data_IF_159455906275
#
_entry.id   IF_159455906275
#
_cell.length_a   1.000
_cell.length_b   1.000
_cell.length_c   1.000
_cell.angle_alpha   90.00
_cell.angle_beta   90.00
_cell.angle_gamma   90.00
#
_symmetry.space_group_name_H-M   'P 1'
#
loop_
_entity.id
_entity.type
_entity.pdbx_description
1 polymer ?
#
# COMPACT_ATOMS: atom_id res chain seq x y z
N UNK A 1 7.77 -15.92 7.59
CA UNK A 1 8.33 -14.11 6.76
C UNK A 1 7.33 -13.51 5.70
N UNK A 2 6.85 -12.27 5.88
CA UNK A 2 6.04 -11.63 5.48
C UNK A 2 6.40 -10.83 4.30
N UNK A 3 5.55 -10.03 3.18
CA UNK A 3 6.12 -9.20 2.43
C UNK A 3 5.91 -7.92 3.50
N UNK A 4 6.54 -7.09 3.86
CA UNK A 4 6.57 -5.34 3.56
C UNK A 4 6.45 -4.39 2.53
N UNK A 5 5.89 -3.19 3.44
CA UNK A 5 5.56 -2.04 2.92
C UNK A 5 7.29 -1.54 2.34
N UNK A 6 7.46 -1.41 1.23
CA UNK A 6 8.66 -0.61 0.81
C UNK A 6 8.95 0.46 1.13
N UNK A 7 7.56 1.41 -0.28
CA UNK A 7 7.25 2.55 -0.43
C UNK A 7 6.15 2.90 -0.56
N UNK A 8 5.71 3.91 -1.12
CA UNK A 8 4.14 4.00 -1.45
C UNK A 8 4.69 5.52 -2.29
N UNK A 9 3.30 5.53 -3.21
CA UNK A 9 3.29 7.16 -3.94
C UNK A 9 2.20 7.04 -4.21
N UNK A 10 1.67 8.15 -5.14
CA UNK A 10 0.01 8.52 -5.83
C UNK A 10 0.64 7.88 -7.39
N UNK A 11 -0.51 7.74 -8.12
CA UNK A 11 -0.66 7.32 -9.66
C UNK A 11 -1.79 7.80 -10.26
N UNK A 12 -1.80 8.13 -11.15
CA UNK A 12 -3.02 8.34 -12.13
C UNK A 12 -3.42 6.68 -12.68
N UNK A 13 -4.70 6.69 -12.61
CA UNK A 13 -5.32 5.25 -13.27
C UNK A 13 -5.42 4.91 -14.64
N UNK A 14 -6.09 4.51 -15.48
CA UNK A 14 -6.31 4.73 -16.88
C UNK A 14 -7.14 5.11 -16.83
N UNK A 15 -8.63 4.97 -15.89
CA UNK A 15 -10.25 6.01 -15.90
C UNK A 15 -9.29 7.46 -15.45
N UNK A 16 -8.45 8.03 -15.11
CA UNK A 16 -7.99 8.91 -14.78
C UNK A 16 -8.53 9.47 -13.21
N UNK A 17 -8.56 8.02 -12.32
CA UNK A 17 -8.44 8.24 -11.26
C UNK A 17 -7.23 8.60 -10.43
N UNK A 18 -7.19 8.88 -9.08
CA UNK A 18 -5.84 8.34 -8.34
C UNK A 18 -5.76 6.91 -7.63
N UNK A 19 -5.13 6.53 -7.74
CA UNK A 19 -4.63 5.77 -6.75
C UNK A 19 -3.33 5.36 -5.88
N UNK A 20 -3.39 4.86 -4.73
CA UNK A 20 -2.10 4.58 -3.74
C UNK A 20 -1.25 3.60 -4.41
N UNK A 21 0.11 3.99 -5.20
CA UNK A 21 0.88 2.84 -5.68
C UNK A 21 1.35 2.13 -4.52
N UNK A 22 1.48 1.01 -3.88
CA UNK A 22 2.04 0.62 -2.79
C UNK A 22 3.24 -0.52 -3.23
N UNK A 23 4.70 -0.28 -2.86
CA UNK A 23 5.49 -1.35 -3.42
C UNK A 23 5.97 -2.46 -1.76
N UNK A 24 5.91 -3.65 -2.63
CA UNK A 24 5.79 -4.24 -1.44
C UNK A 24 7.41 -5.77 -1.96
N UNK A 25 8.41 -5.42 -0.54
CA UNK A 25 9.87 -6.22 -0.77
C UNK A 25 9.23 -7.52 0.21
N UNK A 26 9.59 -8.78 -0.51
CA UNK A 26 9.65 -10.00 0.19
C UNK A 26 10.86 -10.40 0.54
N UNK A 27 11.00 -11.30 1.79
CA UNK A 27 12.19 -12.18 2.47
C UNK A 27 13.07 -12.28 1.35
N UNK A 28 13.18 -12.90 0.68
CA UNK A 28 13.97 -13.48 -0.53
C UNK A 28 14.39 -12.46 -1.92
N UNK A 29 13.91 -11.04 -1.30
CA UNK A 29 14.44 -9.93 -2.15
C UNK A 29 13.34 -9.69 -3.42
N UNK A 30 12.12 -10.26 -3.73
CA UNK A 30 11.58 -10.21 -4.63
C UNK A 30 11.26 -8.64 -4.18
N UNK A 31 10.08 -7.79 -5.23
CA UNK A 31 9.27 -7.06 -5.48
C UNK A 31 8.17 -7.13 -6.24
N UNK A 32 7.19 -6.39 -5.28
CA UNK A 32 5.50 -6.43 -6.25
C UNK A 32 4.60 -5.57 -6.02
N UNK A 33 4.39 -4.79 -7.05
CA UNK A 33 3.61 -3.19 -6.45
C UNK A 33 2.40 -3.88 -6.64
N UNK A 34 1.43 -2.83 -6.10
CA UNK A 34 -0.10 -3.34 -6.22
C UNK A 34 -0.41 -1.98 -5.85
N UNK A 35 -1.87 -1.63 -6.32
CA UNK A 35 -2.85 -0.37 -6.52
C UNK A 35 -3.77 -0.50 -5.68
N UNK A 36 -4.00 0.56 -4.72
CA UNK A 36 -5.30 0.65 -3.90
C UNK A 36 -5.94 2.46 -4.39
N UNK A 37 -7.15 1.75 -4.85
CA UNK A 37 -7.78 2.43 -5.30
C UNK A 37 -8.74 3.73 -3.86
N UNK A 38 -8.72 5.19 -4.64
CA UNK A 38 -8.82 6.04 -3.46
C UNK A 38 -10.12 5.60 -2.72
N UNK A 39 -10.82 5.16 -3.07
CA UNK A 39 -12.30 4.90 -1.82
C UNK A 39 -11.98 3.93 -1.02
N UNK A 40 -11.03 2.88 -1.40
CA UNK A 40 -10.13 2.16 0.04
C UNK A 40 -9.33 2.32 0.52
N UNK A 41 -8.57 3.91 0.12
CA UNK A 41 -7.31 3.91 1.18
C UNK A 41 -8.09 4.37 2.39
N UNK A 42 -8.62 4.72 2.72
CA UNK A 42 -9.39 4.94 4.12
C UNK A 42 -9.54 4.12 4.76
N UNK A 43 -9.86 2.81 4.13
CA UNK A 43 -9.93 1.67 5.06
C UNK A 43 -8.96 0.77 5.47
N UNK A 44 -7.41 1.03 4.29
CA UNK A 44 -6.40 0.52 4.91
C UNK A 44 -5.59 1.38 5.39
N UNK A 45 -6.10 2.86 6.12
CA UNK A 45 -5.33 3.55 6.79
C UNK A 45 -5.89 3.13 8.16
N UNK A 46 -7.32 3.06 8.64
CA UNK A 46 -8.25 2.76 9.51
C UNK A 46 -7.11 0.99 10.46
N UNK A 47 -7.93 0.15 9.01
CA UNK A 47 -7.31 -1.44 9.27
C UNK A 47 -5.66 -1.39 9.88
N UNK A 48 -4.67 -0.58 9.36
CA UNK A 48 -3.28 -0.28 9.58
C UNK A 48 -3.24 0.77 10.71
N UNK A 49 -3.93 1.36 11.37
CA UNK A 49 -4.42 2.09 12.52
C UNK A 49 -3.20 3.53 12.40
N UNK A 50 -3.60 3.85 11.26
CA UNK A 50 -2.21 5.26 11.03
C UNK A 50 -2.89 6.50 10.32
N UNK A 51 -2.52 7.38 10.77
CA UNK A 51 -3.13 8.85 9.99
C UNK A 51 -3.31 9.07 8.95
N UNK A 52 -1.83 8.47 8.30
CA UNK A 52 -1.76 8.91 6.75
C UNK A 52 -0.35 7.84 6.08
N UNK A 53 -0.95 7.89 4.86
CA UNK A 53 -0.25 6.81 3.85
C UNK A 53 1.24 6.61 4.34
N UNK A 54 1.86 7.66 4.54
CA UNK A 54 3.82 7.36 4.84
C UNK A 54 3.98 6.72 5.91
N UNK A 55 2.72 6.66 6.57
CA UNK A 55 3.27 5.97 8.08
C UNK A 55 3.11 4.16 7.56
N UNK A 56 2.46 3.42 6.52
CA UNK A 56 2.39 2.34 6.25
C UNK A 56 3.34 1.53 5.45
N UNK A 57 4.66 2.78 5.50
CA UNK A 57 6.06 2.26 5.12
C UNK A 57 6.75 1.57 6.22
N UNK A 58 7.11 0.07 6.48
CA UNK A 58 7.66 -0.75 7.06
C UNK A 58 6.39 -1.62 7.47
N UNK A 59 5.48 -1.79 7.53
CA UNK A 59 4.11 -2.30 7.92
C UNK A 59 3.93 -4.02 6.92
N UNK A 60 3.75 -4.95 7.77
CA UNK A 60 3.19 -6.12 6.70
C UNK A 60 2.15 -5.72 5.64
N UNK A 61 2.27 -6.23 4.72
CA UNK A 61 1.67 -6.30 3.20
C UNK A 61 -0.04 -6.37 3.72
N UNK A 62 0.02 -7.55 4.91
CA UNK A 62 -1.31 -7.86 5.80
C UNK A 62 -2.27 -6.57 5.63
N UNK A 63 -2.29 -5.49 6.10
CA UNK A 63 -2.68 -4.45 6.31
C UNK A 63 -3.52 -3.42 5.29
N UNK A 64 -3.25 -4.69 4.23
CA UNK A 64 -3.82 -3.94 3.21
C UNK A 64 -4.93 -5.03 3.17
N UNK A 65 -5.22 -5.89 3.49
CA UNK A 65 -6.33 -7.31 3.30
C UNK A 65 -7.70 -6.08 3.54
N UNK A 66 -8.38 -5.23 3.31
CA UNK A 66 -9.90 -4.67 3.60
C UNK A 66 -10.82 -5.37 2.67
#
# INVERSE_FOLDING_TARGET
MTAKIEAIGFTATHDGEVALAVLLRFPNGGTSQVQILSEDVAKVLKNANVAAANDLVGMPWSVLNI
#
